data_IF_262211466934
#
_entry.id   IF_262211466934
#
_cell.length_a   1.000
_cell.length_b   1.000
_cell.length_c   1.000
_cell.angle_alpha   90.00
_cell.angle_beta   90.00
_cell.angle_gamma   90.00
#
_symmetry.space_group_name_H-M   'P 1'
#
loop_
_entity.id
_entity.type
_entity.pdbx_description
1 polymer ?
#
# COMPACT_ATOMS: atom_id res chain seq x y z
N UNK A 1 -12.08 10.28 -9.87
CA UNK A 1 -12.89 10.71 -8.57
C UNK A 1 -11.93 10.81 -7.30
N UNK A 2 -11.76 11.60 -6.78
CA UNK A 2 -10.71 11.85 -5.55
C UNK A 2 -10.37 10.09 -5.13
N UNK A 3 -8.96 10.19 -5.55
CA UNK A 3 -7.95 8.80 -5.05
C UNK A 3 -7.67 9.57 -2.98
N UNK A 4 -8.48 8.43 -2.28
CA UNK A 4 -7.66 8.57 -0.54
C UNK A 4 -6.20 7.80 -0.77
N UNK A 5 -5.86 8.08 0.41
CA UNK A 5 -4.20 7.05 0.74
C UNK A 5 -5.10 5.73 1.09
N UNK A 6 -6.00 5.19 1.90
CA UNK A 6 -6.13 4.03 2.52
C UNK A 6 -6.94 2.85 1.83
N UNK A 7 -6.84 3.41 -0.15
CA UNK A 7 -7.59 1.92 -0.83
C UNK A 7 -6.16 1.36 -1.71
N UNK A 8 -4.83 2.35 -1.29
CA UNK A 8 -3.64 1.72 -1.85
C UNK A 8 -3.08 0.88 -0.76
N UNK A 9 -3.54 1.28 0.97
CA UNK A 9 -2.84 -0.18 1.75
C UNK A 9 -3.79 -1.18 1.94
N UNK A 10 -4.89 -1.01 1.48
CA UNK A 10 -5.56 -2.06 1.38
C UNK A 10 -5.46 -2.78 0.15
N UNK A 11 -4.74 -2.14 -0.85
CA UNK A 11 -4.44 -3.02 -1.84
C UNK A 11 -3.20 -4.08 -1.81
N UNK A 12 -2.30 -3.44 -0.88
CA UNK A 12 -1.32 -3.97 -0.67
C UNK A 12 -1.73 -5.15 0.09
N UNK A 13 -2.36 -4.90 1.52
CA UNK A 13 -3.27 -5.57 2.05
C UNK A 13 -3.81 -7.32 1.20
N UNK A 14 -4.72 -6.56 0.66
CA UNK A 14 -5.20 -8.29 -0.19
C UNK A 14 -4.69 -8.48 -0.71
N UNK A 15 -3.65 -8.10 -1.96
CA UNK A 15 -2.92 -8.62 -2.23
C UNK A 15 -1.86 -9.76 -2.43
N UNK A 16 -1.25 -9.19 -1.00
CA UNK A 16 -0.88 -10.17 -0.02
C UNK A 16 -0.72 -11.19 0.50
N UNK A 17 -2.15 -11.37 0.96
CA UNK A 17 -3.02 -12.24 1.25
C UNK A 17 -3.32 -12.87 0.04
N UNK A 18 -3.73 -12.45 -0.94
CA UNK A 18 -4.11 -13.08 -2.26
C UNK A 18 -2.66 -14.03 -2.87
N UNK A 19 -1.64 -13.07 -2.97
CA UNK A 19 -0.66 -14.26 -2.91
C UNK A 19 -0.37 -15.52 -2.67
N UNK A 20 -0.14 -15.57 -0.88
CA UNK A 20 -0.39 -16.40 0.00
C UNK A 20 -1.38 -17.52 0.02
N UNK A 21 -2.60 -17.33 -0.44
CA UNK A 21 -3.63 -18.08 -0.92
C UNK A 21 -3.56 -18.90 -1.96
N UNK A 22 -2.58 -18.11 -3.36
CA UNK A 22 -2.46 -18.76 -4.31
C UNK A 22 -1.31 -19.65 -4.78
N UNK A 23 -0.39 -19.49 -3.64
CA UNK A 23 0.76 -19.93 -3.51
C UNK A 23 1.49 -21.31 -4.25
N UNK A 24 0.33 -22.10 -4.60
CA UNK A 24 0.32 -23.48 -5.20
C UNK A 24 0.36 -23.02 -6.93
N UNK A 25 -0.60 -21.79 -7.48
CA UNK A 25 -0.38 -21.57 -8.74
C UNK A 25 0.56 -20.37 -9.18
N UNK A 26 1.28 -20.37 -9.14
CA UNK A 26 3.06 -19.44 -9.71
C UNK A 26 2.47 -18.62 -10.14
N UNK A 27 1.81 -18.08 -11.47
CA UNK A 27 0.96 -17.16 -12.20
C UNK A 27 0.02 -16.43 -11.49
N UNK A 28 -0.51 -17.00 -10.85
CA UNK A 28 -1.64 -16.37 -10.01
C UNK A 28 -1.04 -15.65 -8.95
N UNK A 29 -0.09 -16.16 -8.22
CA UNK A 29 0.48 -15.43 -7.13
C UNK A 29 1.37 -14.41 -7.60
N UNK A 30 2.39 -14.70 -8.54
CA UNK A 30 3.03 -13.62 -8.78
C UNK A 30 2.15 -11.92 -9.31
N UNK A 31 1.09 -12.23 -9.48
CA UNK A 31 -0.24 -11.15 -10.18
C UNK A 31 -0.38 -10.87 -9.28
N UNK A 32 -0.10 -11.32 -7.99
CA UNK A 32 -0.96 -10.44 -6.47
C UNK A 32 0.68 -9.81 -5.86
N UNK A 33 0.97 -10.27 -6.31
CA UNK A 33 2.93 -9.99 -5.98
C UNK A 33 2.80 -8.73 -6.48
N UNK A 34 2.85 -8.51 -7.75
CA UNK A 34 3.12 -7.39 -9.10
C UNK A 34 2.10 -6.48 -8.40
N UNK A 35 0.12 -6.82 -7.72
CA UNK A 35 -0.59 -6.04 -7.22
C UNK A 35 0.00 -5.43 -5.90
N UNK A 36 0.21 -6.23 -4.65
CA UNK A 36 1.12 -5.29 -4.05
C UNK A 36 1.80 -4.34 -4.16
N UNK A 37 3.05 -4.89 -4.86
CA UNK A 37 4.14 -3.84 -5.48
C UNK A 37 3.63 -2.95 -5.61
N UNK A 38 2.48 -2.64 -6.87
CA UNK A 38 1.93 -1.54 -7.33
C UNK A 38 1.27 -0.42 -6.31
N UNK A 39 0.69 -1.27 -5.77
CA UNK A 39 0.22 -0.81 -4.47
C UNK A 39 0.99 0.13 -4.04
N UNK A 40 2.46 -0.44 -3.25
CA UNK A 40 3.55 0.48 -2.45
C UNK A 40 4.19 1.33 -3.47
N UNK A 41 4.48 1.31 -4.69
CA UNK A 41 4.04 2.57 -5.80
C UNK A 41 3.28 3.54 -5.89
N UNK A 42 2.54 3.05 -5.54
CA UNK A 42 1.14 4.14 -5.41
C UNK A 42 1.02 4.84 -4.44
N UNK A 43 1.02 4.12 -2.96
CA UNK A 43 1.46 4.84 -1.36
C UNK A 43 2.62 5.77 -1.17
N UNK A 44 3.91 5.28 -2.00
CA UNK A 44 4.53 6.29 -1.92
C UNK A 44 4.57 7.50 -3.06
N UNK A 45 3.69 8.02 -3.61
CA UNK A 45 3.54 9.53 -3.99
C UNK A 45 2.52 10.01 -2.48
N UNK A 46 1.96 9.49 -1.64
CA UNK A 46 1.57 10.10 -0.56
C UNK A 46 3.00 10.45 0.43
N UNK A 47 3.40 9.98 0.70
CA UNK A 47 4.75 10.45 1.34
C UNK A 47 5.41 11.34 0.99
N UNK A 48 5.21 11.72 -0.48
CA UNK A 48 6.49 13.08 -0.92
C UNK A 48 5.44 14.64 -0.30
N UNK A 49 5.78 14.66 0.64
CA UNK A 49 5.91 15.68 1.75
C UNK A 49 6.70 16.89 1.99
N UNK A 50 6.56 18.14 2.24
CA UNK A 50 7.65 19.08 2.34
C UNK A 50 7.80 18.74 4.11
N UNK A 51 7.20 18.67 4.51
CA UNK A 51 7.52 17.72 6.47
C UNK A 51 7.73 16.45 5.64
N UNK A 52 8.98 15.93 6.26
CA UNK A 52 9.19 14.40 6.22
C UNK A 52 8.48 13.83 7.59
N UNK A 53 7.92 12.77 7.34
CA UNK A 53 6.88 11.45 8.16
C UNK A 53 5.87 11.88 8.61
N UNK A 54 5.12 13.44 7.52
CA UNK A 54 3.77 13.34 7.29
C UNK A 54 3.59 12.91 6.05
N UNK A 55 2.35 11.94 5.87
CA UNK A 55 1.39 11.92 4.42
C UNK A 55 0.44 12.99 3.80
N UNK A 56 -0.01 12.67 2.26
CA UNK A 56 -0.98 13.14 2.31
C UNK A 56 -2.13 12.47 1.80
N UNK A 57 -3.46 12.70 2.18
CA UNK A 57 -4.86 11.76 2.10
C UNK A 57 -5.49 11.41 1.12
N UNK A 58 -5.45 12.84 0.29
CA UNK A 58 -6.47 13.10 -0.61
C UNK A 58 -6.24 13.57 -1.96
N UNK A 59 -5.96 13.04 -3.05
CA UNK A 59 -5.46 12.87 -4.96
C UNK A 59 -6.56 13.27 -5.78
N UNK A 60 -6.47 14.61 -6.44
CA UNK A 60 -7.56 15.02 -6.69
C UNK A 60 -7.16 14.53 -8.49
N UNK A 61 -8.50 13.93 -9.67
CA UNK A 61 -7.80 13.34 -10.76
C UNK A 61 -6.86 14.21 -11.64
N UNK A 62 -6.63 15.82 -11.27
CA UNK A 62 -5.69 16.62 -12.62
C UNK A 62 -4.28 15.95 -11.66
N UNK A 63 -4.05 14.90 -10.81
CA UNK A 63 -2.78 14.83 -10.04
C UNK A 63 -2.32 15.51 -9.01
N UNK A 64 -2.77 16.69 -8.10
CA UNK A 64 -2.86 17.74 -7.47
C UNK A 64 -3.48 16.55 -6.19
N UNK A 65 -2.67 17.33 -4.96
CA UNK A 65 -3.05 16.53 -3.38
C UNK A 65 -3.98 18.12 -2.85
N UNK A 66 -4.50 17.74 -2.30
CA UNK A 66 -5.41 18.60 -1.31
C UNK A 66 -4.73 18.79 0.09
N UNK A 67 -4.52 19.93 -0.11
CA UNK A 67 -3.78 20.75 1.21
C UNK A 67 -4.60 20.80 2.38
N UNK A 68 -3.98 19.41 3.50
CA UNK A 68 -4.97 19.67 4.40
C UNK A 68 -3.91 19.07 5.85
N UNK A 69 -4.35 18.93 6.94
CA UNK A 69 -3.52 17.99 8.07
C UNK A 69 -3.72 16.25 7.18
N UNK A 70 -2.79 15.41 7.75
CA UNK A 70 -1.89 14.17 7.89
C UNK A 70 -3.36 13.84 9.02
N UNK A 71 -4.25 12.64 8.35
CA UNK A 71 -5.41 12.57 9.19
C UNK A 71 -4.70 10.97 10.34
N UNK A 72 -4.80 11.66 11.11
CA UNK A 72 -4.49 10.46 11.85
C UNK A 72 -4.88 8.85 11.98
N UNK A 73 -6.32 8.41 11.59
CA UNK A 73 -6.75 7.42 11.01
C UNK A 73 -6.18 6.50 9.66
N UNK A 74 -5.36 7.50 8.59
CA UNK A 74 -4.26 6.73 7.84
C UNK A 74 -3.30 6.44 8.15
N UNK A 75 -2.37 6.74 9.91
CA UNK A 75 -1.58 6.12 10.10
C UNK A 75 -1.56 4.34 10.50
N UNK A 76 -3.22 4.05 11.24
CA UNK A 76 -3.28 2.77 11.02
C UNK A 76 -3.37 2.12 9.67
N UNK A 77 -4.06 2.44 8.66
CA UNK A 77 -3.65 1.59 7.56
C UNK A 77 -2.25 1.88 6.99
N UNK A 78 -1.64 2.66 7.00
CA UNK A 78 -0.22 2.48 6.32
C UNK A 78 0.53 1.40 7.77
N UNK A 79 0.55 1.58 8.94
CA UNK A 79 1.14 0.33 9.54
C UNK A 79 0.91 -1.34 9.37
N UNK A 80 -0.57 -1.66 9.24
CA UNK A 80 -1.26 -2.55 8.84
C UNK A 80 -0.65 -3.12 7.72
N UNK A 81 -0.85 -2.34 6.89
CA UNK A 81 -0.24 -2.38 5.31
C UNK A 81 1.27 -2.66 5.56
N UNK A 82 2.08 -2.27 6.04
CA UNK A 82 3.41 -2.70 6.29
C UNK A 82 3.79 -3.83 7.19
N UNK A 83 3.12 -4.15 8.12
CA UNK A 83 3.16 -5.25 8.82
C UNK A 83 2.71 -6.46 8.40
N UNK A 84 1.57 -6.66 7.75
CA UNK A 84 1.09 -7.45 6.86
C UNK A 84 1.84 -8.02 5.39
N UNK A 85 2.48 -6.73 4.91
CA UNK A 85 3.48 -7.18 3.34
C UNK A 85 4.88 -7.76 4.14
N UNK A 86 5.36 -7.22 5.51
CA UNK A 86 6.40 -8.08 6.00
C UNK A 86 6.26 -9.46 6.31
N UNK A 87 5.32 -9.90 7.20
CA UNK A 87 4.99 -11.19 7.13
C UNK A 87 4.29 -11.82 6.14
N UNK A 88 4.16 -11.40 5.33
CA UNK A 88 3.76 -12.10 3.84
C UNK A 88 5.19 -12.44 3.32
N UNK A 89 6.32 -11.90 2.79
CA UNK A 89 7.64 -11.75 2.78
C UNK A 89 8.21 -12.82 3.65
N UNK A 90 8.14 -12.47 4.75
CA UNK A 90 8.53 -13.50 5.99
C UNK A 90 8.10 -15.22 5.15
N UNK A 91 7.07 -15.67 5.06
CA UNK A 91 5.96 -16.70 5.11
C UNK A 91 7.00 -16.83 3.56
N UNK A 92 7.25 -16.42 3.13
CA UNK A 92 8.22 -17.30 2.04
C UNK A 92 9.43 -16.87 1.60
N UNK A 93 9.55 -16.65 2.98
CA UNK A 93 11.64 -16.43 2.51
C UNK A 93 12.26 -15.62 2.42
N UNK A 94 11.52 -14.60 2.07
CA UNK A 94 12.05 -13.25 2.05
C UNK A 94 12.64 -12.32 2.92
N UNK A 95 13.31 -12.54 3.75
CA UNK A 95 13.90 -11.21 5.18
C UNK A 95 13.22 -9.92 4.85
N UNK A 96 12.88 -9.36 5.26
CA UNK A 96 12.51 -7.62 4.96
C UNK A 96 13.74 -6.98 4.91
#
# INVERSE_FOLDING_TARGET
>A
PVARLWPQTERIKCAVLAALATRDDADRSDTYWTMAANGGRGLMKYFDTPVKGLWRDRLNPDGTFVEEAAPASSFYHIVCAIQELDQALAAIGHPG
#
